data_IF_952089219776
#
_entry.id   IF_952089219776
#
_cell.length_a   1.000
_cell.length_b   1.000
_cell.length_c   1.000
_cell.angle_alpha   90.00
_cell.angle_beta   90.00
_cell.angle_gamma   90.00
#
_symmetry.space_group_name_H-M   'P 1'
#
loop_
_entity.id
_entity.type
_entity.pdbx_description
1 polymer ?
#
# COMPACT_ATOMS: atom_id res chain seq x y z
N UNK A 1 3.21 -11.76 -16.42
CA UNK A 1 3.86 -10.26 -16.09
C UNK A 1 2.84 -9.45 -16.04
N UNK A 2 2.88 -8.34 -14.89
CA UNK A 2 1.72 -7.76 -14.27
C UNK A 2 1.70 -6.44 -15.21
N UNK A 3 1.16 -5.77 -15.61
CA UNK A 3 1.33 -4.74 -16.52
C UNK A 3 0.56 -3.22 -15.84
N UNK A 4 1.63 -2.90 -14.82
CA UNK A 4 1.56 -1.69 -13.71
C UNK A 4 1.66 -0.43 -14.44
N UNK A 5 0.24 -0.11 -14.87
CA UNK A 5 0.12 1.49 -15.89
C UNK A 5 -0.55 1.89 -14.92
N UNK A 6 -0.99 1.74 -13.48
CA UNK A 6 -1.67 2.44 -12.40
C UNK A 6 -0.63 3.96 -12.68
N UNK A 7 -0.70 5.29 -12.11
CA UNK A 7 0.41 6.25 -11.37
C UNK A 7 0.93 6.22 -10.79
N UNK A 8 2.28 6.41 -10.74
CA UNK A 8 3.10 6.40 -9.52
C UNK A 8 2.85 6.66 -8.37
N UNK A 9 2.32 7.61 -8.05
CA UNK A 9 1.88 8.22 -6.59
C UNK A 9 1.17 6.66 -6.39
N UNK A 10 -0.06 5.83 -7.08
CA UNK A 10 -0.27 5.00 -6.09
C UNK A 10 0.30 3.57 -5.94
N UNK A 11 1.63 3.36 -6.86
CA UNK A 11 2.48 2.41 -6.28
C UNK A 11 3.33 2.46 -4.89
N UNK A 12 3.69 3.94 -5.31
CA UNK A 12 4.54 4.56 -3.87
C UNK A 12 3.48 3.95 -2.55
N UNK A 13 2.20 4.49 -2.97
CA UNK A 13 1.33 4.42 -1.88
C UNK A 13 1.52 3.00 -1.33
N UNK A 14 1.19 1.78 -2.43
CA UNK A 14 1.13 0.60 -1.67
C UNK A 14 2.52 0.07 -0.71
N UNK A 15 3.79 0.79 -1.88
CA UNK A 15 4.81 0.42 -0.78
C UNK A 15 4.84 0.60 0.39
N UNK A 16 4.53 1.88 0.73
CA UNK A 16 3.97 2.77 2.58
C UNK A 16 3.18 1.78 2.78
N UNK A 17 1.90 1.47 2.27
CA UNK A 17 0.92 0.62 2.66
C UNK A 17 1.23 -0.64 3.38
N UNK A 18 2.22 -1.47 2.91
CA UNK A 18 2.49 -3.09 2.40
C UNK A 18 3.26 -2.71 4.12
N UNK A 19 4.48 -1.23 4.11
CA UNK A 19 5.13 -1.41 5.17
C UNK A 19 4.31 -1.48 6.68
N UNK A 20 3.22 -0.77 6.53
CA UNK A 20 2.36 -0.18 7.51
C UNK A 20 1.30 -1.89 7.76
N UNK A 21 1.25 -2.60 7.33
CA UNK A 21 0.68 -4.06 7.19
C UNK A 21 1.37 -4.63 7.67
N UNK A 22 2.82 -4.44 7.34
CA UNK A 22 3.81 -5.89 7.86
C UNK A 22 4.01 -5.57 9.27
N UNK A 23 3.90 -4.42 9.85
CA UNK A 23 3.99 -4.02 10.94
C UNK A 23 5.91 -3.00 11.18
N UNK A 24 6.45 -3.12 10.00
CA UNK A 24 7.31 -2.14 9.89
C UNK A 24 7.10 -0.61 10.79
N UNK A 25 5.68 0.03 10.55
CA UNK A 25 5.56 0.85 10.94
C UNK A 25 3.76 0.95 11.72
N UNK A 26 4.36 1.11 12.70
CA UNK A 26 2.84 0.63 13.53
C UNK A 26 2.18 2.03 13.96
N UNK A 27 1.02 2.02 14.60
CA UNK A 27 0.22 3.05 14.47
C UNK A 27 1.35 3.62 16.06
N UNK A 28 1.09 4.97 15.54
CA UNK A 28 1.81 6.24 16.34
C UNK A 28 3.33 6.10 16.12
N UNK A 29 3.75 5.09 15.44
CA UNK A 29 5.08 5.53 14.52
C UNK A 29 5.69 6.77 13.59
N UNK A 30 6.72 6.84 13.72
CA UNK A 30 6.80 8.45 12.31
C UNK A 30 7.41 7.36 11.31
N UNK A 31 6.62 7.82 10.05
CA UNK A 31 7.03 7.64 8.58
C UNK A 31 8.29 8.54 8.38
N UNK A 32 8.90 7.79 7.58
CA UNK A 32 9.89 8.93 6.21
C UNK A 32 9.50 9.96 6.02
N UNK A 33 10.07 11.02 5.84
CA UNK A 33 9.87 12.24 5.19
C UNK A 33 9.92 11.74 4.23
N UNK A 34 9.28 12.77 3.38
CA UNK A 34 8.57 12.64 1.48
C UNK A 34 10.48 12.65 0.97
N UNK A 35 11.53 13.81 1.55
CA UNK A 35 12.64 13.33 0.82
C UNK A 35 13.15 12.43 1.25
N UNK A 36 13.10 11.64 2.25
CA UNK A 36 14.16 10.28 2.27
C UNK A 36 13.19 8.95 1.52
N UNK A 37 11.86 9.08 1.95
CA UNK A 37 11.21 7.77 1.04
C UNK A 37 11.86 8.08 -0.38
N UNK A 38 11.89 9.90 -1.14
CA UNK A 38 11.60 9.88 -2.47
C UNK A 38 13.44 9.13 -2.92
N UNK A 39 14.75 9.67 -2.03
CA UNK A 39 16.16 8.92 -1.97
C UNK A 39 15.73 7.75 -2.22
N UNK A 40 15.32 6.85 -0.77
CA UNK A 40 14.80 5.45 -1.03
C UNK A 40 14.64 4.46 -1.77
N UNK A 41 13.62 4.77 -3.04
CA UNK A 41 12.82 4.60 -4.18
C UNK A 41 13.13 4.94 -5.24
N UNK A 42 14.28 5.86 -5.39
CA UNK A 42 14.67 6.92 -6.38
C UNK A 42 13.55 7.20 -7.13
N UNK A 43 12.43 8.11 -6.64
CA UNK A 43 11.48 8.81 -7.20
C UNK A 43 11.40 10.21 -6.93
N UNK A 44 10.70 10.95 -7.81
CA UNK A 44 10.26 12.31 -7.51
C UNK A 44 9.61 12.59 -6.26
N UNK A 45 10.40 13.53 -5.46
CA UNK A 45 9.40 14.25 -4.36
C UNK A 45 8.45 14.66 -4.72
N UNK A 46 7.67 15.21 -5.38
CA UNK A 46 6.15 15.54 -5.60
C UNK A 46 5.59 14.15 -6.07
N UNK A 47 5.92 13.60 -6.54
CA UNK A 47 5.16 12.36 -6.55
C UNK A 47 4.96 11.55 -5.40
N UNK A 48 6.25 11.59 -4.57
CA UNK A 48 5.58 11.16 -3.09
C UNK A 48 5.10 11.51 -2.37
N UNK A 49 5.39 13.18 -2.37
CA UNK A 49 4.32 14.10 -1.87
C UNK A 49 2.51 13.57 -2.08
N UNK A 50 2.14 13.65 -2.96
CA UNK A 50 0.80 13.07 -3.92
C UNK A 50 0.68 12.10 -2.60
N UNK A 51 1.47 10.38 -2.94
CA UNK A 51 1.13 9.50 -2.24
C UNK A 51 0.68 9.69 -0.65
N UNK A 52 1.72 10.47 -0.24
CA UNK A 52 1.14 10.80 1.62
C UNK A 52 0.38 11.79 2.08
N UNK A 53 -0.28 12.70 0.75
CA UNK A 53 -1.28 13.40 0.88
C UNK A 53 -2.56 12.62 0.37
N UNK A 54 -2.79 11.12 0.18
CA UNK A 54 -3.76 10.22 -0.17
C UNK A 54 -3.95 9.66 0.89
N UNK A 55 -2.84 9.20 2.05
CA UNK A 55 -3.23 8.83 3.41
C UNK A 55 -3.53 9.68 4.31
N UNK A 56 -3.43 11.27 4.29
CA UNK A 56 -4.09 12.37 5.02
C UNK A 56 -5.47 12.08 4.08
N UNK A 57 -6.16 12.25 3.30
CA UNK A 57 -6.78 12.01 2.89
C UNK A 57 -8.03 11.04 3.16
N UNK A 58 -7.04 9.86 3.70
CA UNK A 58 -8.04 8.28 4.11
C UNK A 58 -8.14 9.07 5.70
N UNK A 59 -7.22 9.76 6.37
CA UNK A 59 -7.20 9.90 7.66
C UNK A 59 -5.99 8.87 8.35
N UNK A 60 -5.28 8.21 7.97
CA UNK A 60 -4.23 7.08 8.23
C UNK A 60 -2.64 7.62 8.58
N UNK A 61 -3.16 8.74 8.49
CA UNK A 61 -1.75 9.88 9.22
C UNK A 61 -2.36 10.75 9.48
N UNK A 62 -1.45 10.98 10.76
CA UNK A 62 -1.57 12.61 11.37
C UNK A 62 -0.19 13.68 11.26
N UNK A 63 -0.31 14.58 10.64
CA UNK A 63 0.85 15.50 10.73
C UNK A 63 1.12 16.22 11.90
N UNK A 64 2.24 16.75 12.28
CA UNK A 64 2.64 17.04 13.00
C UNK A 64 3.66 17.99 12.98
N UNK A 65 3.04 19.43 12.47
CA UNK A 65 3.90 20.47 11.87
C UNK A 65 5.19 20.49 12.76
N UNK A 66 6.42 20.94 11.92
CA UNK A 66 8.25 20.83 12.34
C UNK A 66 8.33 18.92 12.91
N UNK A 67 7.60 18.45 13.02
CA UNK A 67 8.03 16.92 13.33
C UNK A 67 8.00 16.11 12.35
N UNK A 68 6.87 15.90 11.93
CA UNK A 68 6.61 15.10 10.88
C UNK A 68 5.37 14.21 10.58
N UNK A 69 5.18 12.95 9.79
CA UNK A 69 3.93 12.49 9.47
C UNK A 69 3.88 11.00 10.56
N UNK A 70 2.89 10.61 11.48
CA UNK A 70 2.78 9.79 12.22
C UNK A 70 1.64 9.10 11.62
N UNK A 71 1.55 7.60 11.71
CA UNK A 71 0.80 6.68 11.07
C UNK A 71 -0.37 6.81 12.77
N UNK A 72 -1.69 7.37 11.89
CA UNK A 72 -2.90 7.43 13.00
C UNK A 72 -3.25 6.27 13.89
N UNK A 73 -4.03 6.74 15.10
CA UNK A 73 -4.31 5.77 15.95
C UNK A 73 -5.39 4.93 14.84
N UNK A 74 -5.56 3.29 14.92
CA UNK A 74 -6.20 2.27 14.37
C UNK A 74 -5.82 2.24 13.07
N UNK A 75 -5.05 2.81 12.51
CA UNK A 75 -4.88 3.32 10.75
C UNK A 75 -4.67 1.61 10.27
N UNK A 76 -3.81 1.31 11.03
CA UNK A 76 -3.36 0.08 10.97
C UNK A 76 -4.89 -0.95 10.18
N UNK A 77 -5.40 -1.25 11.13
CA UNK A 77 -6.72 -1.83 11.24
C UNK A 77 -7.69 -1.45 10.08
N UNK A 78 -7.48 -0.19 9.67
CA UNK A 78 -8.45 0.50 8.58
C UNK A 78 -8.12 0.39 7.34
N UNK A 79 -6.75 0.43 7.44
CA UNK A 79 -6.06 -0.10 6.39
C UNK A 79 -6.17 -1.54 5.48
N UNK A 80 -5.71 -2.07 7.20
CA UNK A 80 -6.20 -3.52 5.91
C UNK A 80 -7.79 -3.80 5.98
N UNK A 81 -8.53 -3.15 6.23
CA UNK A 81 -9.90 -3.38 5.92
C UNK A 81 -9.93 -2.98 4.63
N UNK A 82 -9.49 -1.48 4.26
CA UNK A 82 -9.34 -0.84 2.89
C UNK A 82 -8.67 -1.80 1.92
N UNK A 83 -7.73 -2.22 2.15
CA UNK A 83 -7.02 -3.12 1.18
C UNK A 83 -7.70 -4.51 0.82
N UNK A 84 -8.31 -5.30 2.36
CA UNK A 84 -9.03 -6.25 2.03
C UNK A 84 -10.18 -6.36 0.60
N UNK A 85 -10.84 -5.19 1.19
CA UNK A 85 -11.81 -4.65 0.42
C UNK A 85 -11.82 -4.69 -1.02
N UNK A 86 -10.51 -4.03 -1.28
CA UNK A 86 -9.86 -3.70 -2.79
C UNK A 86 -9.35 -5.08 -3.48
N UNK A 87 -8.70 -5.67 -2.77
CA UNK A 87 -8.07 -6.99 -3.04
C UNK A 87 -9.56 -7.63 -3.69
N UNK A 88 -10.49 -8.04 -2.76
CA UNK A 88 -11.84 -9.13 -3.25
C UNK A 88 -12.26 -8.03 -4.30
N UNK A 89 -12.35 -7.01 -4.53
CA UNK A 89 -13.53 -6.62 -5.17
C UNK A 89 -12.75 -6.20 -6.71
N UNK A 90 -11.31 -5.81 -6.58
CA UNK A 90 -10.93 -5.54 -8.05
C UNK A 90 -9.72 -6.11 -8.65
N UNK A 91 -8.73 -6.76 -7.59
CA UNK A 91 -7.67 -7.56 -8.08
C UNK A 91 -7.96 -9.33 -7.99
N UNK A 92 -8.82 -10.04 -7.03
CA UNK A 92 -8.88 -11.09 -7.08
C UNK A 92 -9.78 -11.61 -8.27
N UNK A 93 -10.71 -10.79 -8.96
CA UNK A 93 -11.99 -11.36 -9.79
C UNK A 93 -10.98 -11.55 -10.92
N UNK A 94 -10.52 -10.66 -11.72
CA UNK A 94 -9.35 -11.20 -13.02
C UNK A 94 -8.33 -12.37 -12.44
N UNK A 95 -8.13 -12.49 -11.75
CA UNK A 95 -6.98 -13.65 -11.20
C UNK A 95 -7.74 -14.96 -11.39
N UNK A 96 -8.99 -14.87 -10.52
CA UNK A 96 -9.77 -16.01 -10.49
C UNK A 96 -10.65 -16.38 -12.17
N UNK A 97 -10.93 -15.01 -12.57
CA UNK A 97 -10.80 -15.67 -14.20
C UNK A 97 -9.83 -16.28 -15.36
N UNK A 98 -8.42 -16.04 -14.20
CA UNK A 98 -7.44 -16.40 -15.54
C UNK A 98 -7.20 -17.63 -14.83
N UNK A 99 -7.66 -18.33 -13.71
CA UNK A 99 -7.39 -19.69 -13.04
C UNK A 99 -8.50 -20.57 -13.53
N UNK A 100 -9.60 -19.91 -14.06
CA UNK A 100 -10.38 -21.04 -14.54
C UNK A 100 -9.93 -21.41 -16.21
N UNK A 101 -9.83 -19.81 -17.12
CA UNK A 101 -9.03 -20.47 -18.19
C UNK A 101 -8.23 -21.26 -18.15
N UNK A 102 -6.89 -21.48 -17.04
CA UNK A 102 -6.10 -22.53 -17.04
C UNK A 102 -6.32 -23.23 -16.22
N UNK A 103 -7.28 -23.56 -16.57
CA UNK A 103 -7.99 -25.18 -15.16
C UNK A 103 -6.96 -25.44 -13.89
N UNK A 104 -6.49 -23.86 -13.33
CA UNK A 104 -6.20 -23.91 -12.15
C UNK A 104 -7.33 -23.88 -10.77
N UNK A 105 -6.92 -24.84 -9.55
CA UNK A 105 -7.92 -24.67 -8.36
C UNK A 105 -6.44 -24.03 -7.30
N UNK A 106 -7.24 -23.88 -6.47
CA UNK A 106 -6.50 -23.63 -4.94
C UNK A 106 -5.24 -23.52 -4.72
N UNK A 107 -5.75 -25.50 -4.39
CA UNK A 107 -4.58 -26.76 -4.04
C UNK A 107 -3.77 -26.63 -5.27
N UNK A 108 -3.61 -25.92 -6.32
CA UNK A 108 -2.21 -25.90 -7.39
C UNK A 108 -1.62 -24.68 -7.17
N UNK A 109 -1.97 -24.13 -5.90
CA UNK A 109 -1.04 -23.14 -5.52
C UNK A 109 -0.24 -23.04 -4.36
N UNK A 110 0.94 -22.81 -4.70
CA UNK A 110 2.11 -23.03 -3.50
C UNK A 110 1.85 -21.77 -2.80
N UNK A 111 1.15 -21.16 -1.81
CA UNK A 111 1.04 -20.14 -1.33
C UNK A 111 2.25 -19.94 -0.33
N UNK A 112 3.24 -21.54 -0.10
CA UNK A 112 4.08 -20.94 1.28
C UNK A 112 5.46 -20.32 0.55
N UNK A 113 5.32 -20.34 -1.03
CA UNK A 113 6.64 -19.55 -1.96
C UNK A 113 6.51 -17.98 -1.70
N UNK A 114 4.91 -17.81 -1.69
CA UNK A 114 5.35 -15.93 -1.54
C UNK A 114 5.63 -15.45 -0.37
#
# INVERSE_FOLDING_TARGET
>A
MADDSRPVYLRLREIIAASILDGEYSDGDLLPSVRAFAAAQGANPLTVAKAYQSFQDDELVVVKRGVGMFVADGATRRLRQMERTRFLDSIWPPVAAQMRRLGLRMEDLDVQKV
#
